data_IF_961521932109
#
_entry.id   IF_961521932109
#
_cell.length_a   1.000
_cell.length_b   1.000
_cell.length_c   1.000
_cell.angle_alpha   90.00
_cell.angle_beta   90.00
_cell.angle_gamma   90.00
#
_symmetry.space_group_name_H-M   'P 1'
#
loop_
_entity.id
_entity.type
_entity.pdbx_description
1 polymer ?
#
# COMPACT_ATOMS: atom_id res chain seq x y z
N UNK A 1 0.89 -18.47 2.97
CA UNK A 1 1.22 -17.03 3.66
C UNK A 1 1.04 -15.65 3.04
N UNK A 2 0.82 -14.36 3.79
CA UNK A 2 -0.32 -13.76 2.98
C UNK A 2 0.86 -12.61 3.06
N UNK A 3 1.07 -11.50 2.45
CA UNK A 3 2.51 -10.50 2.61
C UNK A 3 1.48 -9.15 3.37
N UNK A 4 1.69 -8.71 4.43
CA UNK A 4 1.37 -7.59 4.92
C UNK A 4 2.21 -6.01 4.57
N UNK A 5 1.38 -4.99 4.19
CA UNK A 5 2.02 -3.86 3.51
C UNK A 5 0.77 -3.04 3.99
N UNK A 6 1.90 -1.89 5.01
CA UNK A 6 1.34 -0.65 5.67
C UNK A 6 2.53 0.64 5.46
N UNK A 7 2.11 1.48 5.00
CA UNK A 7 2.64 2.69 4.58
C UNK A 7 1.90 3.99 4.61
N UNK A 8 1.66 4.60 5.98
CA UNK A 8 1.34 5.89 6.35
C UNK A 8 1.86 6.61 6.56
N UNK A 9 3.22 6.74 6.81
CA UNK A 9 4.64 7.44 6.55
C UNK A 9 5.34 7.84 5.32
N UNK A 10 5.77 8.96 5.38
CA UNK A 10 7.03 9.38 3.85
C UNK A 10 8.49 8.27 3.98
N UNK A 11 8.53 8.26 5.11
CA UNK A 11 10.04 7.59 5.95
C UNK A 11 10.21 6.40 6.03
N UNK A 12 9.07 5.99 6.46
CA UNK A 12 9.04 4.07 6.94
C UNK A 12 7.60 3.22 6.58
N UNK A 13 7.65 2.33 6.52
CA UNK A 13 6.65 1.48 6.12
C UNK A 13 6.55 -0.10 6.90
N UNK A 14 5.84 -0.96 6.71
CA UNK A 14 5.60 -2.29 7.28
C UNK A 14 5.69 -2.91 6.34
N UNK A 15 6.52 -4.06 6.42
CA UNK A 15 6.59 -5.32 5.90
C UNK A 15 6.46 -6.25 6.91
N UNK A 16 5.15 -7.22 6.10
CA UNK A 16 5.53 -8.95 7.42
C UNK A 16 4.69 -9.69 6.52
N UNK A 17 4.82 -10.84 7.17
CA UNK A 17 4.60 -12.20 6.60
C UNK A 17 3.51 -12.96 7.56
N UNK A 18 1.83 -13.36 7.02
CA UNK A 18 1.03 -13.63 8.13
C UNK A 18 0.88 -14.95 7.40
N UNK A 19 0.98 -15.69 8.99
CA UNK A 19 0.77 -17.61 8.93
C UNK A 19 -0.06 -17.79 9.40
N UNK A 20 -1.31 -18.46 9.76
CA UNK A 20 -2.37 -18.53 10.79
C UNK A 20 -2.48 -17.33 11.53
N UNK A 21 -3.20 -16.48 11.14
CA UNK A 21 -3.55 -15.12 11.72
C UNK A 21 -2.54 -14.43 12.53
N UNK A 22 -1.12 -14.75 11.98
CA UNK A 22 -0.77 -14.54 12.96
C UNK A 22 0.74 -13.59 12.19
N UNK A 23 1.47 -12.99 12.90
CA UNK A 23 2.84 -12.65 11.87
C UNK A 23 3.88 -13.70 12.26
N UNK A 24 4.12 -14.16 11.20
CA UNK A 24 5.36 -14.80 11.19
C UNK A 24 6.97 -14.39 11.31
N UNK A 25 6.55 -12.35 10.65
CA UNK A 25 7.75 -11.98 10.37
C UNK A 25 7.11 -10.45 10.54
N UNK A 26 7.61 -9.77 11.32
CA UNK A 26 6.87 -8.05 10.68
C UNK A 26 8.20 -7.45 11.38
N UNK A 27 8.45 -6.18 10.04
CA UNK A 27 9.36 -5.46 10.16
C UNK A 27 9.12 -3.94 9.71
N UNK A 28 9.72 -2.92 10.49
CA UNK A 28 9.64 -1.85 9.90
C UNK A 28 10.40 -1.37 9.49
N UNK A 29 10.75 -1.02 8.20
CA UNK A 29 11.72 -0.54 7.32
C UNK A 29 11.56 0.96 7.12
N UNK A 30 12.98 1.75 7.15
CA UNK A 30 12.96 2.88 6.88
C UNK A 30 13.32 3.06 5.31
N UNK A 31 12.74 3.66 4.49
CA UNK A 31 12.85 4.37 3.35
C UNK A 31 11.87 5.06 2.88
N UNK A 32 11.99 5.73 2.50
CA UNK A 32 10.84 6.58 1.27
C UNK A 32 10.62 5.92 0.48
N UNK A 33 9.25 5.87 -0.12
CA UNK A 33 8.72 5.54 -0.83
C UNK A 33 8.98 4.88 -2.68
N UNK A 34 9.83 5.95 -3.18
CA UNK A 34 10.29 5.36 -4.60
C UNK A 34 11.33 3.68 -3.83
N UNK A 35 11.84 3.83 -2.84
CA UNK A 35 12.65 2.46 -2.63
C UNK A 35 12.02 1.14 -2.10
N UNK A 36 10.26 1.18 -1.75
CA UNK A 36 9.32 -0.12 -1.31
C UNK A 36 9.50 -0.94 -2.22
N UNK A 37 9.05 -0.99 -3.70
CA UNK A 37 9.90 -1.90 -4.23
C UNK A 37 11.17 -2.88 -3.68
N UNK A 38 12.02 -1.71 -3.64
CA UNK A 38 13.37 -2.92 -3.69
C UNK A 38 13.57 -2.89 -2.14
N UNK A 39 12.97 -2.82 -1.37
CA UNK A 39 13.03 -2.75 0.15
C UNK A 39 12.07 -4.21 0.28
N UNK A 40 10.66 -4.08 -0.52
CA UNK A 40 9.75 -5.60 -0.35
C UNK A 40 10.45 -6.72 -1.17
N UNK A 41 11.47 -6.81 -2.05
CA UNK A 41 12.17 -7.63 -2.56
C UNK A 41 13.13 -7.93 -2.07
N UNK A 42 14.05 -7.08 -1.28
CA UNK A 42 14.80 -7.41 -0.19
C UNK A 42 14.27 -8.45 0.89
N UNK A 43 13.03 -7.84 1.71
CA UNK A 43 13.08 -8.19 2.60
C UNK A 43 12.29 -9.72 2.31
N UNK A 44 11.47 -10.39 1.15
CA UNK A 44 11.31 -11.31 0.77
C UNK A 44 12.33 -12.41 0.41
N UNK A 45 12.71 -12.22 -0.76
CA UNK A 45 14.23 -12.64 -0.14
C UNK A 45 15.11 -13.19 1.04
N UNK A 46 15.11 -11.95 1.64
CA UNK A 46 15.76 -12.26 3.32
C UNK A 46 15.32 -13.16 4.03
N UNK A 47 13.62 -13.78 4.03
CA UNK A 47 13.10 -14.68 4.82
C UNK A 47 12.55 -15.51 3.59
N UNK A 48 13.52 -15.56 2.22
CA UNK A 48 13.28 -17.39 1.48
C UNK A 48 12.29 -17.21 1.10
N UNK A 49 11.20 -16.03 0.69
CA UNK A 49 10.66 -15.97 -0.48
C UNK A 49 10.29 -15.48 -1.24
N UNK A 50 9.29 -16.01 -2.32
CA UNK A 50 9.16 -15.51 -4.02
C UNK A 50 8.19 -14.78 -3.78
N UNK A 51 7.54 -13.48 -4.68
CA UNK A 51 6.69 -13.37 -5.22
C UNK A 51 5.34 -14.52 -5.21
N UNK A 52 5.97 -15.34 -5.92
CA UNK A 52 5.10 -16.11 -6.87
C UNK A 52 4.55 -17.37 -5.52
N UNK A 53 5.14 -17.56 -4.08
CA UNK A 53 5.09 -18.57 -3.25
C UNK A 53 4.01 -17.78 -2.36
N UNK A 54 3.52 -16.79 -2.48
CA UNK A 54 2.42 -15.84 -1.49
C UNK A 54 1.45 -16.17 -1.93
N UNK A 55 0.52 -16.29 -1.09
CA UNK A 55 -1.02 -17.26 -0.82
C UNK A 55 -2.18 -16.22 -1.13
N UNK A 56 -1.32 -14.57 -0.67
CA UNK A 56 -2.45 -13.44 -0.60
C UNK A 56 -1.76 -12.08 -0.67
N UNK A 57 -2.35 -10.83 -0.60
CA UNK A 57 -1.61 -9.63 -0.11
C UNK A 57 -2.75 -9.06 0.84
N UNK A 58 -2.00 -8.66 2.06
CA UNK A 58 -3.04 -7.71 3.01
C UNK A 58 -2.56 -6.27 3.26
N UNK A 59 -3.28 -5.06 2.29
CA UNK A 59 -2.89 -3.62 2.20
C UNK A 59 -3.70 -2.68 3.22
N UNK A 60 -2.93 -2.11 4.29
CA UNK A 60 -3.77 -0.79 4.29
C UNK A 60 -4.04 0.36 3.47
N UNK A 61 -5.11 0.86 3.43
CA UNK A 61 -5.33 1.81 2.72
C UNK A 61 -5.40 2.81 2.96
N UNK A 62 -5.13 3.43 3.91
CA UNK A 62 -5.15 4.54 4.94
C UNK A 62 -6.09 4.74 6.14
N UNK A 63 -6.36 5.96 6.72
CA UNK A 63 -5.84 7.31 6.35
C UNK A 63 -4.24 7.42 6.44
N UNK A 64 -3.17 8.20 5.68
CA UNK A 64 -2.26 7.93 5.65
C UNK A 64 -1.49 8.85 4.67
N UNK A 65 -0.37 9.51 4.53
CA UNK A 65 0.41 9.74 3.56
C UNK A 65 0.32 9.81 2.21
N UNK A 66 -0.11 10.79 1.37
CA UNK A 66 -0.65 10.58 -0.24
C UNK A 66 0.31 9.83 -1.29
N UNK A 67 1.11 9.92 -0.89
CA UNK A 67 2.48 8.86 -1.64
C UNK A 67 2.52 7.55 -1.25
N UNK A 68 3.05 7.57 -0.13
CA UNK A 68 2.87 6.30 0.68
C UNK A 68 2.38 5.56 0.18
N UNK A 69 1.04 5.75 0.64
CA UNK A 69 -0.77 4.79 0.55
C UNK A 69 -0.61 4.57 -0.88
N UNK A 70 -0.60 5.64 -1.81
CA UNK A 70 -0.56 5.21 -3.04
C UNK A 70 0.55 4.06 -3.68
N UNK A 71 1.80 4.12 -3.31
CA UNK A 71 2.99 3.52 -3.48
C UNK A 71 2.03 1.93 -2.98
N UNK A 72 2.15 2.30 -1.83
CA UNK A 72 1.85 0.94 -1.34
C UNK A 72 1.04 -0.32 -2.03
N UNK A 73 -0.28 0.56 -2.17
CA UNK A 73 -1.33 0.07 -2.86
C UNK A 73 -1.03 -0.48 -4.24
N UNK A 74 -0.64 0.29 -4.70
CA UNK A 74 0.02 0.02 -5.95
C UNK A 74 0.91 -1.06 -6.17
N UNK A 75 1.82 -1.34 -5.26
CA UNK A 75 2.45 -3.20 -4.99
C UNK A 75 1.78 -3.60 -4.76
N UNK A 76 0.26 -3.87 -4.24
CA UNK A 76 -0.67 -4.60 -3.55
C UNK A 76 -1.49 -5.23 -4.52
N UNK A 77 -2.34 -3.91 -5.38
CA UNK A 77 -2.71 -4.46 -6.72
C UNK A 77 -1.79 -4.91 -7.60
N UNK A 78 -0.22 -4.58 -7.81
CA UNK A 78 0.31 -5.41 -8.67
C UNK A 78 0.82 -6.74 -8.64
N UNK A 79 0.41 -7.08 -7.45
CA UNK A 79 0.29 -8.93 -6.89
C UNK A 79 -0.61 -9.22 -7.41
N UNK A 80 -1.22 -8.44 -6.25
CA UNK A 80 -2.94 -9.56 -6.80
C UNK A 80 -2.99 -9.55 -8.54
N UNK A 81 -2.70 -8.64 -8.90
CA UNK A 81 -2.94 -8.77 -10.81
C UNK A 81 -2.19 -9.89 -11.41
N UNK A 82 -0.84 -9.86 -10.71
CA UNK A 82 0.07 -10.55 -11.84
C UNK A 82 -0.17 -12.22 -11.32
N UNK A 83 0.34 -12.36 -10.08
CA UNK A 83 0.00 -13.55 -9.13
C UNK A 83 -1.44 -14.18 -9.30
N UNK A 84 -2.26 -13.81 -9.47
CA UNK A 84 -3.75 -13.89 -9.30
C UNK A 84 -4.08 -14.40 -7.89
N UNK A 85 -3.55 -13.55 -6.66
CA UNK A 85 -3.80 -14.03 -5.50
C UNK A 85 -5.03 -12.94 -4.62
N UNK A 86 -5.65 -13.59 -4.08
CA UNK A 86 -6.32 -12.49 -2.91
C UNK A 86 -5.71 -11.41 -2.36
N UNK A 87 -6.24 -10.18 -2.59
CA UNK A 87 -6.11 -8.73 -2.07
C UNK A 87 -6.95 -8.30 -0.72
N UNK A 88 -6.56 -8.27 0.16
CA UNK A 88 -7.46 -8.01 1.43
C UNK A 88 -6.67 -6.33 1.75
N UNK A 89 -8.03 -5.64 2.53
CA UNK A 89 -8.05 -4.19 2.45
C UNK A 89 -8.11 -4.58 4.11
N UNK A 90 -7.68 -2.95 4.78
CA UNK A 90 -7.90 -2.57 6.04
C UNK A 90 -7.26 -1.17 5.93
N UNK A 91 -8.43 -0.61 6.96
CA UNK A 91 -8.52 0.79 7.40
C UNK A 91 -7.68 0.94 8.22
N UNK A 92 -6.83 1.43 8.65
CA UNK A 92 -5.92 2.03 9.91
C UNK A 92 -6.70 3.45 10.77
N UNK A 93 -7.82 3.75 10.73
CA UNK A 93 -8.45 5.31 11.34
C UNK A 93 -7.60 6.04 12.53
N UNK A 94 -7.59 4.65 13.51
CA UNK A 94 -6.52 5.10 14.85
C UNK A 94 -5.11 4.53 14.44
N UNK A 95 -4.67 4.84 13.86
CA UNK A 95 -3.25 5.02 13.18
C UNK A 95 -3.00 3.52 14.38
N UNK A 96 -3.37 2.21 14.37
CA UNK A 96 -3.33 1.14 15.40
C UNK A 96 -1.45 0.61 14.94
N UNK A 97 -0.86 -0.04 15.38
CA UNK A 97 0.51 -0.61 15.41
C UNK A 97 0.43 -2.15 14.60
N UNK A 98 0.65 -2.75 13.73
CA UNK A 98 0.35 -4.03 12.68
C UNK A 98 -0.34 -4.84 13.48
N UNK A 99 0.23 -5.23 14.86
CA UNK A 99 0.20 -6.62 15.58
C UNK A 99 -1.29 -6.27 16.00
N UNK A 100 -1.61 -4.97 16.44
CA UNK A 100 -3.05 -4.80 16.83
C UNK A 100 -3.66 -4.27 16.00
N UNK A 101 -3.81 -4.23 14.91
CA UNK A 101 -4.57 -4.01 13.60
C UNK A 101 -4.80 -5.30 13.36
N UNK A 102 -3.99 -6.63 13.00
CA UNK A 102 -4.04 -7.71 12.43
C UNK A 102 -4.92 -8.55 14.06
N UNK A 103 -4.99 -8.63 14.86
CA UNK A 103 -5.78 -9.04 16.00
C UNK A 103 -7.46 -8.54 16.13
N UNK A 104 -7.55 -7.18 15.46
CA UNK A 104 -8.64 -6.64 15.75
C UNK A 104 -9.54 -6.59 14.32
N UNK A 105 -8.42 -7.24 13.46
CA UNK A 105 -9.49 -7.28 11.64
C UNK A 105 -8.95 -8.40 11.20
N UNK A 106 -8.61 -8.98 11.48
CA UNK A 106 -7.81 -10.06 10.85
C UNK A 106 -6.75 -9.82 9.31
N UNK A 107 -6.71 -10.28 8.44
CA UNK A 107 -6.25 -9.81 6.72
C UNK A 107 -6.30 -8.81 6.28
N UNK A 108 -8.02 -8.59 6.88
CA UNK A 108 -9.12 -7.19 6.33
C UNK A 108 -9.92 -8.34 5.09
N UNK A 109 -10.69 -7.61 4.51
CA UNK A 109 -11.69 -7.61 3.67
C UNK A 109 -10.96 -8.13 2.24
N UNK A 110 -11.67 -9.02 2.07
CA UNK A 110 -10.84 -9.96 0.47
C UNK A 110 -11.91 -9.17 -0.83
N UNK A 111 -11.08 -8.24 -1.36
CA UNK A 111 -11.77 -7.97 -3.10
C UNK A 111 -12.24 -9.00 -3.89
N UNK A 112 -12.85 -9.03 -4.41
CA UNK A 112 -13.44 -9.49 -5.76
C UNK A 112 -11.90 -9.43 -6.92
N UNK A 113 -11.69 -11.03 -7.12
CA UNK A 113 -10.59 -10.83 -8.20
C UNK A 113 -11.26 -9.97 -9.57
N UNK A 114 -10.20 -9.08 -10.09
CA UNK A 114 -9.86 -8.46 -11.00
C UNK A 114 -10.54 -6.66 -10.73
N UNK A 115 -10.71 -6.83 -9.40
CA UNK A 115 -11.36 -5.46 -8.37
C UNK A 115 -9.14 -4.71 -8.01
N UNK A 116 -9.21 -3.55 -8.55
CA UNK A 116 -8.33 -3.06 -7.37
C UNK A 116 -8.64 -2.35 -6.29
N UNK A 117 -8.05 -2.06 -5.42
CA UNK A 117 -7.85 -1.30 -3.80
C UNK A 117 -7.71 0.53 -4.55
N UNK A 118 -8.42 1.40 -3.95
CA UNK A 118 -7.38 3.11 -3.90
C UNK A 118 -7.43 3.60 -2.48
N UNK A 119 -6.71 4.27 -2.56
CA UNK A 119 -6.58 4.87 -1.60
C UNK A 119 -7.26 5.72 -0.59
N UNK A 120 -7.56 5.67 0.94
CA UNK A 120 -8.26 6.34 1.55
C UNK A 120 -7.34 7.24 2.11
N UNK A 121 -7.71 9.42 1.68
CA UNK A 121 -7.12 9.82 2.24
C UNK A 121 -7.03 10.83 3.33
N UNK A 122 -6.39 11.57 4.07
CA UNK A 122 -6.30 11.99 5.73
C UNK A 122 -7.03 13.37 5.22
N UNK A 123 -6.85 14.18 4.07
CA UNK A 123 -7.17 15.63 3.66
C UNK A 123 -7.84 15.94 2.00
N UNK A 124 -8.22 17.24 1.99
CA UNK A 124 -8.80 17.42 0.28
C UNK A 124 -7.35 17.37 -0.01
N UNK A 125 -7.21 16.74 -1.72
CA UNK A 125 -6.76 17.77 -3.00
C UNK A 125 -5.78 18.86 -2.42
N UNK A 126 -4.86 18.98 -2.53
CA UNK A 126 -3.95 20.56 -2.01
C UNK A 126 -3.52 20.44 -3.63
N UNK A 127 -4.62 21.22 -4.71
CA UNK A 127 -4.36 22.12 -5.64
C UNK A 127 -3.99 23.09 -6.04
N UNK A 128 -2.30 23.39 -6.10
CA UNK A 128 -1.90 24.52 -6.73
C UNK A 128 -2.45 25.50 -7.68
N UNK A 129 -3.12 26.51 -7.46
CA UNK A 129 -3.33 27.34 -8.40
C UNK A 129 -2.12 27.84 -9.15
N UNK A 130 -2.63 27.83 -10.43
CA UNK A 130 -1.56 27.70 -11.89
C UNK A 130 -0.67 29.52 -11.59
N UNK A 131 0.52 29.31 -11.26
CA UNK A 131 0.65 30.95 -10.99
C UNK A 131 0.37 32.20 -12.10
N UNK A 132 0.03 32.85 -11.70
CA UNK A 132 -0.69 34.14 -12.73
C UNK A 132 0.70 34.34 -13.54
N UNK A 133 0.12 34.16 -14.61
CA UNK A 133 1.41 34.41 -15.86
C UNK A 133 1.19 33.28 -17.15
N UNK A 134 0.91 32.09 -17.03
CA UNK A 134 0.61 31.25 -18.17
C UNK A 134 -0.56 31.87 -19.28
N UNK A 135 -0.24 32.84 -19.73
CA UNK A 135 -1.02 32.91 -20.77
C UNK A 135 -2.23 32.19 -21.22
N UNK A 136 -3.58 32.31 -21.17
CA UNK A 136 -4.27 31.47 -21.96
C UNK A 136 -4.51 30.85 -23.12
N UNK A 137 -4.59 29.56 -23.44
CA UNK A 137 -4.81 29.24 -24.56
C UNK A 137 -5.62 30.36 -25.69
N UNK A 138 -5.18 30.71 -26.44
CA UNK A 138 -6.01 31.25 -27.27
C UNK A 138 -6.95 30.56 -28.28
N UNK A 139 -8.11 30.75 -27.71
CA UNK A 139 -9.34 29.93 -28.59
C UNK A 139 -9.45 30.93 -29.83
N UNK A 140 -8.89 30.71 -30.41
CA UNK A 140 -9.51 31.60 -31.95
C UNK A 140 -8.87 31.14 -32.84
N UNK A 141 -9.81 30.47 -34.14
CA UNK A 141 -9.25 29.97 -35.30
C UNK A 141 -9.28 28.81 -35.27
N UNK A 142 -10.46 28.12 -35.85
CA UNK A 142 -11.04 28.39 -37.47
C UNK A 142 -9.60 28.26 -38.87
#
# INVERSE_FOLDING_TARGET
MTLFLCAQDLEWFWLGLIRDESFFVLERVTAPPERYLSELHRFLHAHGWKPEDLAGVSVVRGPGSFTASRVSLTLANTLHFAFRIPLHILANPDSLAPAELLARHGVGEQLSVGTFAAPFYSGPARITVPKAGDKALDTAGI
#
